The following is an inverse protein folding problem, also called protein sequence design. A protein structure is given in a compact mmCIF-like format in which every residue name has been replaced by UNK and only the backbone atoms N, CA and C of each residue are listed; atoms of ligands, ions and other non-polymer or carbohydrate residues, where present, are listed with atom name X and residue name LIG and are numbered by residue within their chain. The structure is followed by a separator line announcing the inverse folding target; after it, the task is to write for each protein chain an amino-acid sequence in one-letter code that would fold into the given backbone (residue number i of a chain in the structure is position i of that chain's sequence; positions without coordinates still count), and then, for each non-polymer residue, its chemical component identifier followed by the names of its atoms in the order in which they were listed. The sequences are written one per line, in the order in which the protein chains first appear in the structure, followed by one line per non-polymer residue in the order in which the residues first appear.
data_IF_204405266771
#
_entry.id   IF_204405266771
#
_cell.length_a   1.000
_cell.length_b   1.000
_cell.length_c   1.000
_cell.angle_alpha   90.00
_cell.angle_beta   90.00
_cell.angle_gamma   90.00
#
_symmetry.space_group_name_H-M   'P 1'
#
loop_
_entity.id
_entity.type
_entity.pdbx_description
1 polymer ?
#
# COMPACT_ATOMS: atom_id res chain seq x y z
N UNK A 1 -28.16 4.41 -9.47
CA UNK A 1 -27.54 4.46 -7.99
C UNK A 1 -27.39 5.59 -7.51
N UNK A 2 -28.05 5.82 -6.11
CA UNK A 2 -28.00 6.82 -5.44
C UNK A 2 -27.09 7.68 -5.04
N UNK A 3 -27.03 8.85 -4.55
CA UNK A 3 -25.75 9.68 -4.51
C UNK A 3 -25.81 9.53 -2.72
N UNK A 4 -26.13 8.67 -1.45
CA UNK A 4 -26.07 7.80 -0.66
C UNK A 4 -25.65 7.00 -1.45
N UNK A 5 -25.91 5.81 -2.16
CA UNK A 5 -24.67 4.67 -2.14
C UNK A 5 -23.81 5.29 -2.84
N UNK A 6 -23.54 6.20 -3.35
CA UNK A 6 -21.92 6.57 -4.26
C UNK A 6 -21.16 7.22 -2.61
N UNK A 7 -21.60 8.15 -2.33
CA UNK A 7 -20.73 8.58 -1.03
C UNK A 7 -20.64 6.95 0.10
N UNK A 8 -21.18 6.06 0.59
CA UNK A 8 -20.92 4.85 1.27
C UNK A 8 -19.85 4.18 0.38
N UNK A 9 -19.39 4.15 -0.87
CA UNK A 9 -19.17 3.64 -1.42
C UNK A 9 -17.77 3.83 -1.30
N UNK A 10 -17.49 5.11 -1.70
CA UNK A 10 -16.38 6.30 -1.46
C UNK A 10 -15.51 5.76 -0.53
N UNK A 11 -16.33 6.37 0.45
CA UNK A 11 -15.88 5.94 1.65
C UNK A 11 -15.54 4.60 2.62
N UNK A 12 -16.01 3.37 1.86
CA UNK A 12 -15.54 2.14 2.08
C UNK A 12 -14.00 2.02 1.06
N UNK A 13 -13.91 2.69 0.13
CA UNK A 13 -12.70 2.44 -1.12
C UNK A 13 -11.78 3.15 -0.14
N UNK A 14 -12.01 4.58 0.83
CA UNK A 14 -10.82 5.36 1.58
C UNK A 14 -10.51 4.62 2.74
N UNK A 15 -11.66 3.54 3.41
CA UNK A 15 -11.12 2.88 4.33
C UNK A 15 -10.37 1.81 4.40
N UNK A 16 -10.61 0.97 2.72
CA UNK A 16 -9.59 0.31 2.45
C UNK A 16 -8.55 0.75 1.94
N UNK A 17 -8.41 1.78 1.40
CA UNK A 17 -6.81 2.43 0.97
C UNK A 17 -6.25 2.90 2.53
N UNK A 18 -7.08 3.34 3.23
CA UNK A 18 -6.22 2.86 5.08
C UNK A 18 -5.55 2.13 5.49
N UNK A 19 -6.59 1.30 5.26
CA UNK A 19 -5.92 -0.33 5.88
C UNK A 19 -4.78 -1.18 5.16
N UNK A 20 -4.87 -0.83 3.24
CA UNK A 20 -4.29 -1.17 2.59
C UNK A 20 -2.74 -0.32 2.61
N UNK A 21 -2.45 0.29 3.22
CA UNK A 21 -1.48 1.39 3.77
C UNK A 21 -0.49 0.91 5.05
N UNK A 22 -1.56 0.77 6.09
CA UNK A 22 -1.28 -0.04 7.23
C UNK A 22 -0.41 -1.01 7.06
N UNK A 23 -1.18 -2.04 6.18
CA UNK A 23 -0.11 -3.26 5.60
C UNK A 23 0.67 -3.83 4.86
N UNK A 24 0.96 -2.59 3.97
CA UNK A 24 2.29 -2.04 3.32
C UNK A 24 3.13 -1.72 4.71
N UNK A 25 2.67 -0.84 5.30
CA UNK A 25 4.09 -0.37 6.30
C UNK A 25 4.15 -1.84 7.24
N UNK A 26 3.56 -2.56 8.10
CA UNK A 26 3.61 -4.00 8.45
C UNK A 26 4.93 -4.66 7.76
N UNK A 27 4.39 -4.89 6.07
CA UNK A 27 5.64 -5.55 5.57
C UNK A 27 6.54 -5.09 5.80
N UNK A 28 7.09 -3.86 5.32
CA UNK A 28 7.98 -3.18 5.00
C UNK A 28 8.58 -3.35 6.83
N UNK A 29 8.00 -3.25 7.65
CA UNK A 29 8.57 -3.94 9.06
C UNK A 29 8.96 -5.51 8.97
N UNK A 30 8.22 -6.47 8.75
CA UNK A 30 8.47 -7.65 8.17
C UNK A 30 9.99 -7.93 7.32
N UNK A 31 9.85 -7.53 6.06
CA UNK A 31 11.31 -7.10 5.52
C UNK A 31 12.41 -6.51 6.32
N UNK A 32 12.18 -5.41 6.93
CA UNK A 32 13.44 -5.01 7.85
C UNK A 32 13.95 -6.12 8.70
N UNK A 33 12.91 -6.96 9.50
CA UNK A 33 13.41 -7.67 10.45
C UNK A 33 13.91 -8.81 9.94
N UNK A 34 13.25 -9.44 8.95
CA UNK A 34 14.06 -10.46 8.06
C UNK A 34 15.50 -10.30 7.63
N UNK A 35 15.45 -9.07 6.54
CA UNK A 35 16.85 -8.81 6.24
C UNK A 35 18.06 -8.77 7.52
N UNK A 36 17.37 -8.18 9.00
CA UNK A 36 18.47 -7.83 10.26
C UNK A 36 18.73 -9.47 10.88
N UNK A 37 17.56 -10.14 10.54
CA UNK A 37 17.60 -11.48 11.18
C UNK A 37 18.91 -12.11 10.20
N UNK A 38 18.84 -12.13 9.23
CA UNK A 38 19.13 -13.16 8.27
C UNK A 38 20.88 -12.63 7.79
N UNK A 39 20.68 -11.32 8.49
CA UNK A 39 22.35 -10.61 8.09
C UNK A 39 23.08 -11.47 9.85
N UNK A 40 22.38 -11.57 10.47
CA UNK A 40 22.80 -11.84 11.58
C UNK A 40 23.30 -13.44 11.82
N UNK A 41 22.55 -13.86 11.22
CA UNK A 41 22.14 -15.21 10.98
C UNK A 41 23.99 -15.84 10.34
N UNK A 42 24.13 -15.03 9.16
CA UNK A 42 24.80 -15.18 7.81
C UNK A 42 25.87 -14.74 8.90
N UNK A 43 26.05 -14.17 9.54
CA UNK A 43 27.66 -13.82 10.32
C UNK A 43 27.90 -14.89 11.54
N UNK A 44 27.01 -15.68 11.66
CA UNK A 44 27.68 -17.13 12.55
C UNK A 44 27.78 -18.57 11.33
N UNK A 45 27.55 -18.14 10.58
CA UNK A 45 27.74 -19.27 9.52
C UNK A 45 27.84 -19.19 8.28
N UNK A 46 29.37 -18.55 8.26
CA UNK A 46 30.33 -18.01 7.14
C UNK A 46 29.97 -18.93 5.95
N UNK A 47 29.69 -19.98 5.84
CA UNK A 47 29.64 -20.90 4.76
C UNK A 47 27.78 -21.18 4.13
N UNK A 48 27.23 -20.02 4.54
CA UNK A 48 26.13 -20.03 3.89
C UNK A 48 25.18 -19.62 2.82
N UNK A 49 26.85 -18.98 1.89
CA UNK A 49 26.32 -18.39 0.81
C UNK A 49 25.86 -19.59 -0.26
N UNK A 50 25.33 -19.73 -1.18
CA UNK A 50 24.93 -20.94 -1.80
C UNK A 50 24.18 -22.03 -1.55
N UNK A 51 23.96 -22.00 -0.26
CA UNK A 51 22.98 -23.03 0.34
C UNK A 51 21.79 -22.87 0.17
N UNK A 52 21.04 -24.23 -0.01
CA UNK A 52 19.22 -23.79 0.08
C UNK A 52 18.73 -23.10 1.36
N UNK A 53 19.39 -22.76 2.10
CA UNK A 53 18.92 -21.58 3.51
C UNK A 53 19.28 -20.39 2.74
N UNK A 54 20.48 -20.18 1.86
CA UNK A 54 20.55 -19.00 1.43
C UNK A 54 19.72 -18.57 0.50
N UNK A 55 19.60 -19.41 -0.90
CA UNK A 55 18.31 -19.31 -1.86
C UNK A 55 16.62 -19.19 -1.22
N UNK A 56 16.36 -19.30 0.05
CA UNK A 56 15.25 -19.53 0.14
C UNK A 56 15.06 -18.08 0.94
N UNK A 57 16.09 -17.39 1.27
CA UNK A 57 16.22 -16.50 1.97
C UNK A 57 16.24 -15.19 1.01
N UNK A 58 16.34 -15.59 -0.13
CA UNK A 58 16.55 -14.53 -1.75
C UNK A 58 14.93 -14.23 -1.95
N UNK A 59 14.48 -15.68 -2.15
CA UNK A 59 12.98 -15.77 -2.52
C UNK A 59 11.87 -15.36 -1.56
N UNK A 60 12.23 -15.34 -0.23
CA UNK A 60 11.38 -14.69 1.02
C UNK A 60 11.57 -13.00 0.58
N UNK A 61 12.37 -12.62 0.38
CA UNK A 61 12.83 -11.24 0.10
C UNK A 61 11.96 -10.67 -1.03
N UNK A 62 12.04 -11.30 -2.25
CA UNK A 62 11.52 -11.03 -3.39
C UNK A 62 9.88 -11.01 -3.52
N UNK A 63 9.53 -12.21 -2.42
CA UNK A 63 8.30 -11.95 -2.28
C UNK A 63 7.66 -11.11 -1.02
N UNK A 64 8.08 -10.87 -0.17
CA UNK A 64 8.11 -9.60 0.68
C UNK A 64 8.10 -8.51 -0.39
N UNK A 65 9.07 -8.26 -1.66
CA UNK A 65 8.67 -6.82 -2.48
C UNK A 65 7.64 -6.91 -2.76
N UNK A 66 7.48 -7.44 -3.39
CA UNK A 66 6.26 -8.14 -4.19
C UNK A 66 4.96 -8.09 -3.40
N UNK A 67 5.08 -8.54 -2.70
CA UNK A 67 3.89 -8.09 -1.30
C UNK A 67 3.64 -6.75 -0.96
N UNK A 68 4.75 -5.80 -0.98
CA UNK A 68 4.33 -4.59 -0.63
C UNK A 68 4.38 -3.92 -1.63
N UNK A 69 5.13 -3.91 -3.08
CA UNK A 69 4.43 -3.45 -4.30
C UNK A 69 2.68 -3.34 -4.32
N UNK A 70 2.70 -4.61 -4.28
CA UNK A 70 1.08 -4.88 -4.66
C UNK A 70 0.25 -4.50 -3.53
N UNK A 71 0.63 -4.29 -2.33
CA UNK A 71 -0.29 -2.93 -1.35
C UNK A 71 -0.17 -1.88 -1.56
N UNK A 72 0.75 -1.14 -1.89
CA UNK A 72 0.88 0.28 -2.62
C UNK A 72 -0.43 0.05 -3.72
N UNK A 73 0.13 -0.52 -4.40
CA UNK A 73 -0.58 -0.43 -6.23
C UNK A 73 -1.98 -0.53 -5.48
N UNK A 74 -2.63 -1.74 -4.92
CA UNK A 74 -3.79 -1.94 -4.23
C UNK A 74 -4.52 -0.11 -3.52
N UNK A 75 -3.75 -0.18 -2.82
CA UNK A 75 -4.02 1.36 -1.46
C UNK A 75 -3.74 2.71 -2.73
N UNK A 76 -3.50 3.13 -3.94
CA UNK A 76 -3.23 3.72 -4.71
C UNK A 76 -4.37 4.00 -5.52
N UNK A 77 -5.01 2.13 -6.13
CA UNK A 77 -6.26 2.50 -7.02
C UNK A 77 -7.65 2.83 -6.22
N UNK A 78 -7.90 2.45 -4.59
CA UNK A 78 -8.63 2.49 -3.94
C UNK A 78 -8.71 3.84 -3.57
N UNK A 79 -7.67 4.78 -4.22
CA UNK A 79 -7.91 6.47 -3.89
C UNK A 79 -8.26 6.99 -4.87
N UNK A 80 -8.35 6.56 -6.27
CA UNK A 80 -8.53 7.21 -7.53
C UNK A 80 -10.03 7.54 -7.78
N UNK A 81 -11.01 6.64 -7.22
CA UNK A 81 -12.60 7.33 -7.29
C UNK A 81 -12.50 8.38 -6.35
N UNK A 82 -12.09 8.14 -5.15
CA UNK A 82 -12.38 9.27 -4.12
C UNK A 82 -12.08 10.50 -4.70
N UNK A 83 -10.58 10.91 -5.09
CA UNK A 83 -9.71 11.89 -5.43
C UNK A 83 -10.77 12.91 -6.93
N UNK A 84 -11.02 11.84 -7.62
CA UNK A 84 -11.64 12.50 -8.73
C UNK A 84 -12.96 13.21 -8.46
N UNK A 85 -13.63 12.45 -7.27
CA UNK A 85 -14.67 12.91 -6.74
C UNK A 85 -14.69 14.43 -6.08
N UNK A 86 -13.86 14.46 -5.26
CA UNK A 86 -13.19 15.53 -4.48
C UNK A 86 -12.89 16.61 -5.34
N UNK A 87 -12.16 15.93 -6.49
CA UNK A 87 -11.57 17.63 -7.47
C UNK A 87 -13.04 18.19 -7.90
N UNK A 88 -13.98 16.99 -8.50
CA UNK A 88 -14.91 17.51 -9.09
C UNK A 88 -15.91 18.40 -8.52
N UNK A 89 -16.34 17.97 -7.27
CA UNK A 89 -16.79 18.96 -6.17
C UNK A 89 -16.32 20.27 -6.13
N UNK A 90 -15.23 20.05 -5.68
CA UNK A 90 -13.96 21.52 -5.73
C UNK A 90 -14.49 22.18 -6.89
N UNK A 91 -14.04 21.87 -8.15
CA UNK A 91 -14.67 22.19 -9.06
C UNK A 91 -16.29 23.58 -9.20
N UNK A 92 -17.13 22.27 -8.92
CA UNK A 92 -18.25 22.60 -8.69
C UNK A 92 -18.73 24.34 -7.74
N UNK A 93 -17.88 23.87 -6.54
CA UNK A 93 -17.69 24.48 -5.42
C UNK A 93 -17.28 26.07 -5.73
N UNK A 94 -15.96 26.21 -6.65
CA UNK A 94 -15.08 27.43 -7.54
C UNK A 94 -16.71 28.26 -8.87
N UNK A 95 -17.47 27.23 -9.07
CA UNK A 95 -17.90 27.59 -10.00
C UNK A 95 -19.61 28.21 -9.71
N UNK A 96 -19.87 28.33 -8.57
CA UNK A 96 -20.86 28.58 -7.93
C UNK A 96 -20.60 29.84 -6.99
N UNK A 97 -19.18 29.39 -6.53
CA UNK A 97 -18.74 30.95 -6.15
C UNK A 97 -18.96 32.00 -6.78
N UNK A 98 -18.43 31.97 -8.26
CA UNK A 98 -18.46 32.78 -9.26
C UNK A 98 -19.03 33.43 -9.74
N UNK A 99 -20.10 32.45 -9.73
CA UNK A 99 -22.24 33.05 -10.11
C UNK A 99 -22.82 33.48 -9.33
N UNK A 100 -22.53 33.20 -7.94
CA UNK A 100 -23.16 33.84 -6.75
C UNK A 100 -22.21 35.03 -6.05
N UNK A 101 -21.34 35.16 -6.32
CA UNK A 101 -20.49 36.22 -5.70
C UNK A 101 -20.26 37.75 -6.45
#
# INVERSE_FOLDING_TARGET
MNESQISLRLSSLLELSSLLKEREQELQEVQQTFGRSFLKASSHYPDLEGTEISHHAELIKLHLDKLTDTMAHLASISKLAPEQMAETDDHRAEELERITG
#
